data_IF_072971448899
#
_entry.id   IF_072971448899
#
_cell.length_a   1.000
_cell.length_b   1.000
_cell.length_c   1.000
_cell.angle_alpha   90.00
_cell.angle_beta   90.00
_cell.angle_gamma   90.00
#
_symmetry.space_group_name_H-M   'P 1'
#
loop_
_entity.id
_entity.type
_entity.pdbx_description
1 polymer ?
#
# COMPACT_ATOMS: atom_id res chain seq x y z
N UNK A 1 -41.40 -11.45 5.92
CA UNK A 1 -40.01 -12.36 6.83
C UNK A 1 -38.63 -12.61 5.72
N UNK A 2 -37.95 -12.04 6.22
CA UNK A 2 -36.34 -12.27 5.64
C UNK A 2 -36.09 -12.72 5.64
N UNK A 3 -35.24 -13.68 4.61
CA UNK A 3 -34.58 -14.55 4.45
C UNK A 3 -33.25 -14.17 4.21
N UNK A 4 -32.59 -14.63 5.53
CA UNK A 4 -30.99 -14.75 5.37
C UNK A 4 -30.40 -15.74 4.40
N UNK A 5 -28.85 -15.38 3.45
CA UNK A 5 -28.63 -16.05 2.57
C UNK A 5 -27.79 -16.86 3.24
N UNK A 6 -26.97 -15.84 4.12
CA UNK A 6 -25.54 -16.12 4.88
C UNK A 6 -25.59 -15.25 5.85
N UNK A 7 -25.21 -15.84 7.31
CA UNK A 7 -24.78 -15.64 7.99
C UNK A 7 -23.19 -15.27 8.47
N UNK A 8 -23.02 -14.05 9.52
CA UNK A 8 -21.43 -14.11 9.68
C UNK A 8 -21.04 -15.10 11.07
N UNK A 9 -19.65 -15.30 10.78
CA UNK A 9 -19.39 -16.08 11.86
C UNK A 9 -20.00 -16.09 13.27
N UNK A 10 -19.76 -16.72 13.93
CA UNK A 10 -20.38 -16.58 15.64
C UNK A 10 -18.99 -15.81 16.40
N UNK A 11 -19.49 -14.92 17.17
CA UNK A 11 -18.42 -13.88 17.63
C UNK A 11 -17.37 -14.76 18.80
N UNK A 12 -17.30 -16.09 19.19
CA UNK A 12 -16.54 -16.52 19.90
C UNK A 12 -15.47 -16.96 18.76
N UNK A 13 -16.03 -18.00 18.00
CA UNK A 13 -14.89 -18.13 16.40
C UNK A 13 -14.16 -17.24 15.93
N UNK A 14 -15.28 -15.89 15.78
CA UNK A 14 -14.18 -14.95 14.89
C UNK A 14 -12.90 -14.54 16.15
N UNK A 15 -13.25 -14.28 17.16
CA UNK A 15 -12.51 -13.76 18.29
C UNK A 15 -11.39 -14.97 19.00
N UNK A 16 -11.40 -16.23 18.64
CA UNK A 16 -10.42 -17.06 18.45
C UNK A 16 -9.57 -16.98 16.74
N UNK A 17 -10.32 -17.37 15.62
CA UNK A 17 -9.24 -16.70 14.94
C UNK A 17 -8.80 -15.61 14.89
N UNK A 18 -8.83 -14.70 15.21
CA UNK A 18 -8.26 -13.18 15.32
C UNK A 18 -6.74 -13.32 16.30
N UNK A 19 -7.16 -13.95 17.70
CA UNK A 19 -5.93 -14.49 18.22
C UNK A 19 -5.02 -15.17 17.68
N UNK A 20 -5.11 -16.33 16.86
CA UNK A 20 -4.22 -16.69 16.28
C UNK A 20 -3.95 -16.48 15.21
N UNK A 21 -4.76 -15.46 14.51
CA UNK A 21 -3.89 -14.80 13.64
C UNK A 21 -3.13 -13.68 13.83
N UNK A 22 -3.25 -12.78 15.38
CA UNK A 22 -2.43 -11.87 15.95
C UNK A 22 -1.31 -12.86 16.44
N UNK A 23 -1.40 -13.68 16.77
CA UNK A 23 0.12 -14.51 17.55
C UNK A 23 0.75 -15.02 16.37
N UNK A 24 0.19 -15.01 14.98
CA UNK A 24 1.17 -15.82 13.84
C UNK A 24 1.91 -14.35 13.05
N UNK A 25 0.96 -13.09 13.25
CA UNK A 25 1.73 -12.12 12.76
C UNK A 25 2.84 -11.71 13.61
N UNK A 26 2.84 -11.41 14.91
CA UNK A 26 3.55 -11.03 15.83
C UNK A 26 4.71 -12.01 16.09
N UNK A 27 4.73 -13.00 15.76
CA UNK A 27 6.04 -14.32 15.55
C UNK A 27 6.64 -14.02 14.26
N UNK A 28 5.92 -13.73 12.88
CA UNK A 28 6.73 -13.38 11.44
C UNK A 28 6.98 -11.92 11.72
N UNK A 29 6.47 -10.83 12.85
CA UNK A 29 7.04 -9.57 12.71
C UNK A 29 8.52 -9.64 13.35
N UNK A 30 8.42 -10.24 14.40
CA UNK A 30 9.34 -10.72 15.43
C UNK A 30 11.09 -11.28 14.81
N UNK A 31 10.59 -12.78 13.80
CA UNK A 31 11.29 -13.44 13.23
C UNK A 31 12.28 -12.12 11.94
N UNK A 32 11.49 -11.19 11.15
CA UNK A 32 12.11 -10.38 10.76
C UNK A 32 12.99 -9.46 10.83
N UNK A 33 12.42 -8.95 12.13
CA UNK A 33 13.58 -7.73 12.76
C UNK A 33 14.53 -8.47 13.58
N UNK A 34 14.65 -9.46 13.49
CA UNK A 34 15.98 -10.27 14.51
C UNK A 34 16.45 -11.06 12.86
N UNK A 35 15.84 -11.08 11.93
CA UNK A 35 16.64 -12.06 10.78
C UNK A 35 16.94 -11.58 9.54
N UNK A 36 16.19 -10.26 9.57
CA UNK A 36 15.95 -9.11 8.32
C UNK A 36 15.75 -9.99 7.22
N UNK A 37 16.07 -9.92 5.70
CA UNK A 37 15.95 -10.53 4.71
C UNK A 37 15.82 -11.66 4.87
N UNK A 38 16.19 -12.88 5.60
CA UNK A 38 16.71 -14.17 5.56
C UNK A 38 15.72 -14.72 5.85
N UNK A 39 14.76 -14.53 6.99
CA UNK A 39 13.44 -14.47 7.12
C UNK A 39 12.35 -14.30 6.45
N UNK A 40 12.08 -13.36 5.34
CA UNK A 40 11.00 -12.76 4.71
C UNK A 40 11.29 -13.74 3.50
N UNK A 41 12.83 -14.36 3.22
CA UNK A 41 12.93 -15.79 2.27
C UNK A 41 12.29 -16.66 2.17
N UNK A 42 12.56 -17.30 4.05
CA UNK A 42 11.76 -18.83 4.69
C UNK A 42 10.53 -18.11 4.34
N UNK A 43 9.70 -17.04 4.54
CA UNK A 43 8.29 -16.95 4.39
C UNK A 43 7.94 -17.12 3.10
N UNK A 44 8.56 -16.31 1.78
CA UNK A 44 8.02 -16.36 0.95
C UNK A 44 8.45 -17.88 0.01
N UNK A 45 9.42 -18.61 0.32
CA UNK A 45 9.52 -20.05 0.01
C UNK A 45 7.82 -20.34 0.50
N UNK A 46 8.02 -20.25 1.69
CA UNK A 46 6.81 -21.42 2.87
C UNK A 46 5.54 -20.64 1.88
N UNK A 47 5.34 -19.37 1.75
CA UNK A 47 3.36 -19.25 1.55
C UNK A 47 3.34 -19.08 -0.18
N UNK A 48 4.60 -18.35 -0.65
CA UNK A 48 4.25 -18.13 -2.10
C UNK A 48 4.71 -18.92 -2.79
N UNK A 49 5.63 -19.98 -2.43
CA UNK A 49 6.40 -20.56 -2.77
C UNK A 49 7.38 -20.15 -3.98
N UNK A 50 7.95 -18.60 -3.89
CA UNK A 50 8.63 -17.66 -4.62
C UNK A 50 9.90 -17.68 -3.71
N UNK A 51 10.88 -17.62 -4.69
CA UNK A 51 12.09 -17.39 -3.97
C UNK A 51 13.44 -17.17 -5.39
N UNK A 52 13.26 -15.61 -5.40
CA UNK A 52 13.98 -15.26 -6.52
C UNK A 52 15.32 -15.07 -6.41
N UNK A 53 16.34 -14.47 -7.28
CA UNK A 53 17.76 -14.08 -6.52
C UNK A 53 17.61 -12.79 -6.04
N UNK A 54 16.96 -12.02 -6.33
CA UNK A 54 16.66 -10.63 -5.59
C UNK A 54 15.54 -10.48 -5.75
N UNK A 55 14.79 -9.84 -4.41
CA UNK A 55 13.28 -9.32 -4.41
C UNK A 55 12.81 -8.61 -5.04
N UNK A 56 14.25 -7.08 -5.41
CA UNK A 56 13.73 -6.23 -6.02
C UNK A 56 13.89 -6.71 -7.61
N UNK A 57 12.52 -5.95 -7.95
CA UNK A 57 12.99 -6.07 -9.57
C UNK A 57 14.16 -5.30 -10.05
N UNK A 58 14.63 -5.77 -11.57
CA UNK A 58 15.45 -4.88 -12.46
C UNK A 58 15.25 -4.21 -13.27
N UNK A 59 15.66 -3.10 -13.41
CA UNK A 59 15.43 -2.57 -14.88
C UNK A 59 15.02 -3.03 -16.36
N UNK A 60 15.59 -3.81 -16.48
CA UNK A 60 15.20 -4.85 -17.88
C UNK A 60 13.71 -5.40 -17.58
N UNK A 61 13.63 -6.14 -16.25
CA UNK A 61 12.46 -6.69 -16.19
C UNK A 61 11.56 -5.65 -15.81
N UNK A 62 11.23 -4.48 -15.73
CA UNK A 62 10.54 -3.70 -15.58
C UNK A 62 10.01 -3.24 -16.97
N UNK A 63 11.27 -2.81 -17.52
CA UNK A 63 10.82 -2.59 -19.41
C UNK A 63 10.30 -3.36 -20.24
N UNK A 64 10.81 -5.35 -19.63
CA UNK A 64 10.12 -6.17 -20.27
C UNK A 64 8.85 -6.17 -19.84
N UNK A 65 8.18 -5.93 -18.63
CA UNK A 65 6.95 -6.14 -18.39
C UNK A 65 5.72 -4.43 -18.82
N UNK A 66 6.44 -3.05 -19.33
CA UNK A 66 5.84 -2.30 -19.94
C UNK A 66 5.96 -3.13 -21.20
N UNK A 67 6.81 -3.56 -21.98
CA UNK A 67 6.93 -4.23 -23.56
C UNK A 67 5.80 -4.99 -23.57
N UNK A 68 5.29 -5.72 -22.66
CA UNK A 68 4.05 -6.87 -22.64
C UNK A 68 2.94 -6.31 -22.73
N UNK A 69 2.94 -5.26 -22.35
CA UNK A 69 1.61 -4.07 -22.24
C UNK A 69 1.40 -3.32 -23.79
N UNK A 70 -0.27 -3.46 -24.13
CA UNK A 70 -0.65 -3.25 -25.21
C UNK A 70 -0.73 -1.61 -25.54
N UNK A 71 -0.68 -1.07 -26.59
CA UNK A 71 -1.19 0.57 -26.50
C UNK A 71 -1.82 0.91 -26.01
N UNK A 72 -3.21 0.51 -26.06
CA UNK A 72 -4.58 0.75 -24.73
C UNK A 72 -4.32 0.46 -23.35
N UNK A 73 -3.34 -0.38 -22.93
CA UNK A 73 -3.59 -0.52 -21.53
C UNK A 73 -2.46 0.44 -21.00
N UNK A 74 -1.49 0.73 -21.64
CA UNK A 74 -0.76 2.18 -21.96
C UNK A 74 -1.55 3.17 -21.68
N UNK A 75 -2.59 3.25 -22.80
CA UNK A 75 -3.22 4.81 -22.57
C UNK A 75 -3.99 4.68 -21.22
N UNK A 76 -4.50 3.03 -20.86
CA UNK A 76 -5.42 3.84 -20.22
C UNK A 76 -5.47 3.72 -18.13
N UNK A 77 -3.90 2.89 -18.55
CA UNK A 77 -3.06 3.64 -17.32
C UNK A 77 -2.58 4.97 -16.98
N UNK A 78 -2.27 5.30 -18.13
CA UNK A 78 -1.23 6.72 -18.52
C UNK A 78 -3.03 7.85 -18.30
N UNK A 79 -4.08 7.69 -18.29
CA UNK A 79 -5.50 8.82 -18.29
C UNK A 79 -5.80 8.37 -16.99
N UNK A 80 -5.67 7.47 -16.68
CA UNK A 80 -5.97 6.73 -15.09
C UNK A 80 -5.21 7.92 -14.00
N UNK A 81 -3.52 7.73 -13.95
CA UNK A 81 -2.83 8.59 -13.39
C UNK A 81 -3.22 9.68 -13.63
N UNK A 82 -3.07 10.23 -14.93
CA UNK A 82 -3.47 12.28 -15.20
C UNK A 82 -4.53 12.27 -13.96
N UNK A 83 -5.35 11.94 -14.46
CA UNK A 83 -6.78 12.03 -13.39
C UNK A 83 -6.66 11.87 -11.88
N UNK A 84 -6.00 10.98 -11.76
CA UNK A 84 -5.74 10.80 -9.80
C UNK A 84 -4.51 11.84 -9.65
N UNK A 85 -3.61 12.37 -10.39
CA UNK A 85 -2.66 13.21 -10.01
C UNK A 85 -3.23 14.77 -10.05
N UNK A 86 -3.86 14.95 -11.33
CA UNK A 86 -4.64 16.36 -11.42
C UNK A 86 -5.79 16.54 -9.79
N UNK A 87 -6.34 15.59 -9.16
CA UNK A 87 -6.98 16.06 -8.40
C UNK A 87 -5.98 15.73 -6.62
N UNK A 88 -5.00 14.92 -6.41
CA UNK A 88 -3.94 15.19 -5.68
C UNK A 88 -3.52 16.40 -5.50
N UNK A 89 -3.12 17.20 -7.08
CA UNK A 89 -2.39 18.32 -6.83
C UNK A 89 -3.33 19.77 -6.47
N UNK A 90 -4.75 19.53 -6.79
CA UNK A 90 -5.56 20.11 -6.35
C UNK A 90 -5.80 20.15 -4.49
N UNK A 91 -6.06 18.92 -4.30
CA UNK A 91 -6.06 19.00 -3.04
C UNK A 91 -4.43 19.80 -2.22
N UNK A 92 -2.89 18.91 -2.37
CA UNK A 92 -1.92 19.57 -1.73
C UNK A 92 -1.95 21.08 -2.01
N UNK A 93 -2.50 21.79 -3.43
CA UNK A 93 -2.11 23.27 -3.44
C UNK A 93 -3.01 23.77 -2.71
N UNK A 94 -4.23 23.19 -1.90
CA UNK A 94 -5.02 23.29 -1.11
C UNK A 94 -4.76 24.10 0.19
N UNK A 95 -3.67 22.90 0.63
CA UNK A 95 -2.97 23.05 1.81
C UNK A 95 -2.21 24.19 1.60
N UNK A 96 -2.56 24.74 2.24
CA UNK A 96 -1.46 26.14 3.06
C UNK A 96 -0.49 26.13 4.44
N UNK A 97 0.23 26.50 4.17
CA UNK A 97 1.10 26.81 5.59
C UNK A 97 0.34 28.06 6.19
N UNK A 98 0.02 28.25 7.29
CA UNK A 98 0.06 29.49 8.26
C UNK A 98 0.99 29.61 9.03
N UNK A 99 1.34 31.29 8.97
CA UNK A 99 2.38 31.97 10.12
C UNK A 99 1.77 33.45 9.92
N UNK A 100 1.03 33.69 11.04
CA UNK A 100 0.39 34.74 11.57
C UNK A 100 0.67 35.64 12.98
N UNK A 101 1.02 36.89 13.15
CA UNK A 101 1.56 37.49 13.84
C UNK A 101 -0.09 37.54 14.73
N UNK A 102 -0.62 37.08 15.78
CA UNK A 102 -2.10 37.26 16.39
C UNK A 102 -1.97 38.20 17.41
N UNK A 103 -0.39 38.58 18.07
CA UNK A 103 -0.53 39.29 19.42
C UNK A 103 0.81 39.91 19.14
N UNK A 104 1.13 41.52 19.36
CA UNK A 104 2.41 41.92 19.43
C UNK A 104 3.65 40.72 19.93
N UNK A 105 4.36 40.33 18.92
CA UNK A 105 5.34 39.32 19.44
C UNK A 105 4.84 37.75 19.62
N UNK A 106 3.92 37.58 19.36
CA UNK A 106 3.20 36.07 19.15
C UNK A 106 2.71 35.58 17.62
N UNK A 107 3.43 34.81 17.17
CA UNK A 107 3.38 34.00 15.91
C UNK A 107 2.74 32.64 16.11
N UNK A 108 1.78 32.61 15.54
CA UNK A 108 0.65 31.17 15.39
C UNK A 108 0.51 30.57 14.33
N UNK A 109 0.34 29.68 13.76
CA UNK A 109 0.80 28.93 12.46
C UNK A 109 0.52 26.95 12.53
N UNK A 110 0.73 26.92 11.37
CA UNK A 110 0.46 24.94 11.24
C UNK A 110 1.64 24.76 9.91
N UNK A 111 2.03 23.95 9.76
CA UNK A 111 2.81 23.67 8.10
C UNK A 111 2.99 22.52 8.41
N UNK A 112 2.49 21.91 6.73
CA UNK A 112 2.73 20.77 6.37
C UNK A 112 3.67 20.02 5.75
N UNK A 113 4.16 19.23 6.40
CA UNK A 113 5.43 18.62 6.19
C UNK A 113 5.49 17.02 5.70
N UNK A 114 5.95 16.58 4.69
CA UNK A 114 6.33 15.41 4.17
C UNK A 114 7.01 14.50 4.92
N UNK A 115 6.26 13.30 4.26
CA UNK A 115 6.93 11.96 5.21
C UNK A 115 8.17 11.46 4.67
N UNK A 116 9.13 11.27 5.20
CA UNK A 116 10.60 10.93 4.50
C UNK A 116 10.52 9.85 3.68
N UNK A 117 9.85 8.97 4.02
CA UNK A 117 9.28 7.25 3.21
C UNK A 117 8.46 7.07 3.12
N UNK A 118 7.56 6.55 2.59
CA UNK A 118 6.38 5.53 2.26
C UNK A 118 6.46 4.10 1.75
N UNK A 119 5.53 3.57 2.68
CA UNK A 119 5.72 2.00 1.78
C UNK A 119 4.29 1.40 1.34
N UNK A 120 4.38 1.24 0.23
CA UNK A 120 2.91 0.74 -0.48
C UNK A 120 2.88 -0.85 -0.79
N UNK A 121 1.73 -1.34 -0.30
CA UNK A 121 1.51 -2.86 -0.52
C UNK A 121 0.16 -3.26 -1.46
N UNK A 122 0.49 -3.77 -2.32
CA UNK A 122 -0.09 -4.13 -3.60
C UNK A 122 -0.26 -5.45 -3.57
N UNK A 123 -1.75 -6.44 -3.16
CA UNK A 123 -1.87 -7.59 -2.90
C UNK A 123 -1.99 -7.98 -4.48
N UNK A 124 -1.06 -9.14 -4.13
CA UNK A 124 -0.99 -10.39 -6.14
C UNK A 124 -1.85 -10.64 -5.83
N UNK A 125 -2.09 -11.94 -7.07
CA UNK A 125 -3.16 -13.42 -7.20
C UNK A 125 -3.93 -12.61 -8.56
N UNK A 126 -5.32 -13.67 -8.70
CA UNK A 126 -5.24 -13.87 -10.27
C UNK A 126 -5.79 -12.48 -10.83
N UNK A 127 -6.39 -11.66 -9.56
CA UNK A 127 -7.47 -10.62 -10.19
C UNK A 127 -6.36 -9.40 -9.69
N UNK A 128 -5.43 -8.58 -10.37
CA UNK A 128 -4.43 -7.90 -9.48
C UNK A 128 -5.32 -6.83 -9.49
N UNK A 129 -5.64 -5.94 -8.43
CA UNK A 129 -5.86 -4.78 -7.86
C UNK A 129 -5.18 -3.45 -8.56
N UNK A 130 -5.12 -2.84 -10.22
CA UNK A 130 -3.99 -1.78 -10.12
C UNK A 130 -4.29 -0.82 -9.63
N UNK A 131 -5.78 -0.59 -9.13
CA UNK A 131 -6.44 0.73 -8.73
C UNK A 131 -5.50 1.03 -7.34
N UNK A 132 -5.55 -0.07 -6.97
CA UNK A 132 -4.94 0.41 -5.57
C UNK A 132 -3.28 1.12 -5.41
N UNK A 133 -2.81 0.69 -6.56
CA UNK A 133 -1.23 1.87 -6.87
C UNK A 133 -1.51 2.60 -7.51
N UNK A 134 -2.28 2.69 -8.60
CA UNK A 134 -2.65 4.38 -8.51
C UNK A 134 -3.03 5.17 -7.67
N UNK A 135 -4.11 4.88 -6.41
CA UNK A 135 -4.24 5.48 -5.44
C UNK A 135 -3.20 5.78 -3.92
N UNK A 136 -1.90 4.72 -3.73
CA UNK A 136 -1.08 4.99 -3.21
C UNK A 136 0.21 5.10 -3.45
N UNK A 137 0.58 5.53 -4.57
CA UNK A 137 1.87 5.64 -5.35
C UNK A 137 1.61 6.84 -5.81
N UNK A 138 1.02 6.68 -6.35
CA UNK A 138 1.09 8.26 -7.04
C UNK A 138 0.61 9.77 -6.59
N UNK A 139 0.49 9.79 -5.53
CA UNK A 139 -0.40 11.18 -4.54
C UNK A 139 0.32 11.24 -3.60
#
# INVERSE_FOLDING_TARGET
MIRYLKHGKDVQVRSEDDVKVRSTVEGIIKDIEARGDVAVRDYSRKFDNWDPSDFRLSQGEIEAAMKSLSAREIEDITFAQKQVRNFAQIQRDSMKDVEVETHPGVILGHKHIPVNAVGCYIPGGKYPMIASAHMSVLT
#
